data_IF_411097081175
#
_entry.id   IF_411097081175
#
_cell.length_a   1.000
_cell.length_b   1.000
_cell.length_c   1.000
_cell.angle_alpha   90.00
_cell.angle_beta   90.00
_cell.angle_gamma   90.00
#
_symmetry.space_group_name_H-M   'P 1'
#
loop_
_entity.id
_entity.type
_entity.pdbx_description
1 polymer ?
#
# COMPACT_ATOMS: atom_id res chain seq x y z
N UNK A 1 -4.61 -2.15 -16.69
CA UNK A 1 -5.87 -1.83 -17.16
C UNK A 1 -6.54 -1.61 -16.18
N UNK A 2 -7.70 -0.54 -16.35
CA UNK A 2 -8.34 0.11 -15.22
C UNK A 2 -9.26 -0.93 -14.88
N UNK A 3 -9.64 -1.37 -13.49
CA UNK A 3 -10.52 -2.55 -12.83
C UNK A 3 -11.95 -1.91 -13.15
N UNK A 4 -12.10 -0.79 -13.17
CA UNK A 4 -13.55 -0.24 -12.53
C UNK A 4 -14.45 -0.21 -14.18
N UNK A 5 -14.81 -1.12 -14.67
CA UNK A 5 -15.40 -1.44 -15.64
C UNK A 5 -16.99 -1.01 -14.96
N UNK A 6 -17.49 -0.51 -16.11
CA UNK A 6 -19.22 -0.02 -15.63
C UNK A 6 -20.07 -0.73 -16.09
N UNK A 7 -19.71 -2.04 -16.41
CA UNK A 7 -20.78 -3.19 -16.58
C UNK A 7 -20.46 -3.61 -14.82
N UNK A 8 -20.12 -3.57 -14.42
CA UNK A 8 -19.64 -3.92 -12.60
C UNK A 8 -19.91 -2.62 -11.94
N UNK A 9 -20.52 -1.83 -12.23
CA UNK A 9 -20.38 -0.88 -11.05
C UNK A 9 -22.04 -0.68 -10.41
N UNK A 10 -22.10 -0.46 -9.39
CA UNK A 10 -23.46 -0.34 -8.28
C UNK A 10 -23.40 0.34 -7.55
N UNK A 11 -24.43 1.22 -7.25
CA UNK A 11 -24.83 1.99 -6.56
C UNK A 11 -25.78 1.72 -5.29
N UNK A 12 -25.26 1.84 -4.13
CA UNK A 12 -26.14 1.59 -3.07
C UNK A 12 -25.96 2.90 -1.73
N UNK A 13 -27.09 3.68 -1.34
CA UNK A 13 -26.89 4.93 -0.77
C UNK A 13 -25.60 5.58 -0.75
N UNK A 14 -26.16 6.14 -1.92
CA UNK A 14 -25.02 7.13 -2.45
C UNK A 14 -23.09 6.77 -2.43
N UNK A 15 -23.39 5.38 -2.46
CA UNK A 15 -21.79 5.11 -2.46
C UNK A 15 -21.29 4.11 -3.85
N UNK A 16 -20.77 4.42 -4.50
CA UNK A 16 -20.27 3.58 -5.98
C UNK A 16 -19.26 2.97 -5.73
N UNK A 17 -19.55 1.51 -6.02
CA UNK A 17 -18.86 0.38 -5.83
C UNK A 17 -18.50 -0.47 -7.12
N UNK A 18 -17.75 -1.26 -7.56
CA UNK A 18 -16.97 -1.89 -8.86
C UNK A 18 -17.21 -3.48 -7.96
N UNK A 19 -17.57 -4.36 -8.40
CA UNK A 19 -18.09 -6.28 -8.38
C UNK A 19 -16.28 -6.39 -9.16
N UNK A 20 -15.92 -7.24 -8.00
CA UNK A 20 -14.72 -7.88 -8.77
C UNK A 20 -15.04 -9.21 -9.12
N UNK A 21 -14.49 -10.17 -9.79
CA UNK A 21 -14.91 -11.51 -10.20
C UNK A 21 -14.90 -12.42 -8.89
N UNK A 22 -15.88 -13.26 -8.80
CA UNK A 22 -16.32 -13.87 -7.57
C UNK A 22 -14.48 -15.00 -7.45
N UNK A 23 -14.00 -15.55 -6.06
CA UNK A 23 -13.20 -16.53 -6.40
C UNK A 23 -13.17 -17.23 -5.34
N UNK A 24 -13.19 -18.62 -6.04
CA UNK A 24 -12.37 -19.47 -4.71
C UNK A 24 -11.25 -19.85 -4.04
N UNK A 25 -10.94 -20.04 -2.72
CA UNK A 25 -10.21 -19.81 -1.92
C UNK A 25 -10.36 -20.78 -1.05
N UNK A 26 -9.63 -22.23 -1.07
CA UNK A 26 -9.62 -22.94 0.08
C UNK A 26 -11.07 -23.92 0.46
N UNK A 27 -11.69 -23.82 -0.80
CA UNK A 27 -12.94 -24.16 -0.88
C UNK A 27 -14.04 -23.22 -0.60
N UNK A 28 -13.53 -22.15 0.55
CA UNK A 28 -14.33 -21.07 0.27
C UNK A 28 -14.37 -20.19 -1.24
N UNK A 29 -16.07 -19.48 -0.96
CA UNK A 29 -16.46 -18.42 -2.33
C UNK A 29 -16.43 -16.89 -1.57
N UNK A 30 -15.31 -16.54 -2.35
CA UNK A 30 -15.88 -14.86 -2.30
C UNK A 30 -16.49 -13.60 -3.35
N UNK A 31 -17.00 -13.15 -2.69
CA UNK A 31 -17.53 -11.50 -3.42
C UNK A 31 -16.59 -10.79 -3.15
N UNK A 32 -16.02 -9.99 -4.02
CA UNK A 32 -15.38 -8.88 -3.71
C UNK A 32 -15.75 -6.99 -4.26
N UNK A 33 -16.28 -6.88 -3.49
CA UNK A 33 -16.81 -5.32 -4.08
C UNK A 33 -15.36 -4.06 -3.19
N UNK A 34 -14.83 -3.28 -5.05
CA UNK A 34 -14.01 -2.20 -4.89
C UNK A 34 -14.93 -0.87 -4.27
N UNK A 35 -14.79 -0.38 -3.46
CA UNK A 35 -15.37 0.42 -2.71
C UNK A 35 -15.13 1.84 -3.72
N UNK A 36 -15.40 2.94 -4.38
CA UNK A 36 -15.38 3.90 -5.40
C UNK A 36 -15.04 5.04 -3.78
N UNK A 37 -14.28 5.98 -4.10
CA UNK A 37 -14.40 7.28 -2.66
C UNK A 37 -13.27 8.27 -3.75
N UNK A 38 -13.81 9.34 -2.66
CA UNK A 38 -12.82 10.68 -3.66
C UNK A 38 -11.47 10.45 -3.04
N UNK A 39 -10.26 11.42 -3.37
CA UNK A 39 -8.97 10.95 -3.18
C UNK A 39 -8.94 11.68 -1.97
N UNK A 40 -8.64 10.37 -0.90
CA UNK A 40 -8.48 10.58 0.10
C UNK A 40 -7.17 11.51 0.51
N UNK A 41 -7.13 12.92 0.87
CA UNK A 41 -6.16 13.59 1.34
C UNK A 41 -5.43 13.52 2.78
N UNK A 42 -4.18 14.09 2.80
CA UNK A 42 -3.26 14.01 3.85
C UNK A 42 -4.73 15.04 5.10
N UNK A 43 -3.94 13.78 6.19
CA UNK A 43 -4.44 14.53 7.62
C UNK A 43 -6.30 14.25 7.71
N UNK A 44 -6.87 13.63 6.71
CA UNK A 44 -8.08 13.27 6.77
C UNK A 44 -8.28 11.79 8.40
N UNK A 45 -9.64 11.76 8.13
CA UNK A 45 -9.97 10.55 9.42
C UNK A 45 -10.07 9.64 8.46
N UNK A 46 -9.02 8.52 9.17
CA UNK A 46 -9.56 7.05 8.28
C UNK A 46 -10.60 6.40 9.04
N UNK A 47 -11.10 6.28 9.93
CA UNK A 47 -12.29 6.31 10.69
C UNK A 47 -13.71 7.11 9.98
N UNK A 48 -13.65 8.22 9.86
CA UNK A 48 -14.57 8.71 9.27
C UNK A 48 -14.70 8.44 7.58
N UNK A 49 -13.86 7.83 7.08
CA UNK A 49 -13.71 7.65 5.42
C UNK A 49 -14.38 5.92 5.52
N UNK A 50 -13.96 5.39 7.24
CA UNK A 50 -14.52 3.94 6.69
C UNK A 50 -15.92 4.04 7.36
N UNK A 51 -16.68 4.63 8.16
CA UNK A 51 -17.85 5.12 8.91
C UNK A 51 -18.45 5.64 7.40
N UNK A 52 -17.84 6.24 6.54
CA UNK A 52 -18.67 6.99 4.97
C UNK A 52 -18.99 5.86 4.06
N UNK A 53 -17.99 5.42 3.75
CA UNK A 53 -17.39 4.24 2.13
C UNK A 53 -17.94 2.80 2.49
N UNK A 54 -17.19 2.35 3.92
CA UNK A 54 -17.76 1.15 3.95
C UNK A 54 -19.17 0.98 4.79
N UNK A 55 -18.99 1.17 5.80
CA UNK A 55 -19.92 0.85 7.01
C UNK A 55 -21.73 1.13 6.50
N UNK A 56 -21.78 1.57 4.98
CA UNK A 56 -23.05 1.64 4.52
C UNK A 56 -23.41 0.21 3.69
N UNK A 57 -22.29 -0.84 3.21
CA UNK A 57 -22.24 -1.79 2.51
C UNK A 57 -21.89 -3.24 3.35
N UNK A 58 -20.95 -2.98 4.76
CA UNK A 58 -20.44 -3.56 5.79
C UNK A 58 -21.59 -4.65 6.35
N UNK A 59 -21.41 -5.99 6.15
CA UNK A 59 -22.26 -7.13 7.09
C UNK A 59 -21.13 -7.27 8.35
N UNK A 60 -21.71 -7.86 9.30
CA UNK A 60 -20.51 -8.72 10.55
C UNK A 60 -20.17 -9.91 9.73
N UNK A 61 -18.89 -10.34 10.32
CA UNK A 61 -17.95 -11.17 9.16
C UNK A 61 -17.37 -10.71 8.04
N UNK A 62 -17.67 -9.67 7.47
CA UNK A 62 -17.09 -9.56 6.06
C UNK A 62 -15.28 -8.64 6.87
N UNK A 63 -14.50 -8.89 5.52
CA UNK A 63 -13.54 -8.39 5.61
C UNK A 63 -12.83 -7.28 5.17
N UNK A 64 -12.78 -6.18 5.02
CA UNK A 64 -11.98 -4.95 4.37
C UNK A 64 -10.59 -4.75 4.36
N UNK A 65 -10.43 -5.53 2.93
CA UNK A 65 -8.13 -4.88 2.62
C UNK A 65 -8.60 -3.33 2.32
N UNK A 66 -7.47 -2.63 2.84
CA UNK A 66 -7.49 -1.31 2.94
C UNK A 66 -5.99 -1.38 2.51
N UNK A 67 -5.77 -0.07 1.34
CA UNK A 67 -4.53 0.13 0.94
C UNK A 67 -4.25 0.95 2.09
N UNK A 68 -2.32 0.22 2.34
CA UNK A 68 -1.45 1.56 2.85
C UNK A 68 -1.16 2.50 2.71
N UNK A 69 -1.85 3.03 1.38
CA UNK A 69 -1.42 4.34 0.70
C UNK A 69 -2.09 5.28 1.75
N UNK A 70 -3.55 5.37 1.17
CA UNK A 70 -4.80 5.99 2.13
C UNK A 70 -4.74 5.74 3.90
N UNK A 71 -4.30 4.98 4.68
CA UNK A 71 -3.83 5.07 6.04
C UNK A 71 -2.36 5.90 6.62
N UNK A 72 -1.88 6.26 5.75
CA UNK A 72 -0.44 7.13 5.75
C UNK A 72 -0.72 8.61 5.34
N UNK A 73 -1.67 8.74 4.09
CA UNK A 73 -2.51 9.84 4.10
C UNK A 73 -3.11 9.92 4.93
N UNK A 74 -4.31 9.20 5.58
CA UNK A 74 -4.62 10.14 7.15
C UNK A 74 -3.99 10.37 7.92
N UNK A 75 -3.09 9.58 8.02
CA UNK A 75 -1.68 9.99 9.24
C UNK A 75 -0.57 11.11 9.45
N UNK A 76 -1.03 11.50 7.90
CA UNK A 76 0.17 12.51 7.48
C UNK A 76 1.69 11.70 7.48
N UNK A 77 1.42 10.92 7.32
CA UNK A 77 3.12 10.20 6.91
C UNK A 77 3.37 10.39 5.71
N UNK A 78 3.98 11.38 5.42
CA UNK A 78 4.49 11.52 4.11
C UNK A 78 5.49 12.61 4.71
N UNK A 79 6.43 13.07 3.16
CA UNK A 79 7.53 13.60 3.34
C UNK A 79 7.75 14.78 1.80
N UNK A 80 7.38 16.02 1.76
CA UNK A 80 7.48 16.65 0.69
C UNK A 80 8.89 16.92 0.48
N UNK A 81 8.79 17.11 -1.27
CA UNK A 81 10.68 17.01 -1.77
C UNK A 81 11.21 18.23 -1.31
N UNK A 82 10.25 19.21 -0.57
CA UNK A 82 11.19 20.82 -0.91
C UNK A 82 11.96 20.06 0.76
N UNK A 83 10.75 19.28 1.78
CA UNK A 83 11.83 18.93 2.89
C UNK A 83 12.81 18.34 3.08
N UNK A 84 12.92 17.40 1.64
CA UNK A 84 14.56 16.12 1.36
C UNK A 84 15.57 17.25 0.93
N UNK A 85 16.89 17.79 1.59
CA UNK A 85 18.10 18.00 1.30
C UNK A 85 18.69 17.26 0.39
N UNK A 86 18.93 16.84 -1.13
CA UNK A 86 19.53 16.14 -1.85
C UNK A 86 20.80 16.44 -2.00
N UNK A 87 21.82 15.38 -0.80
CA UNK A 87 23.32 14.91 -0.84
C UNK A 87 24.07 14.59 -2.17
N UNK A 88 25.25 14.72 -1.50
CA UNK A 88 26.45 13.90 -2.62
C UNK A 88 26.18 12.46 -3.05
N UNK A 89 25.89 11.57 -2.05
CA UNK A 89 25.56 10.40 -1.66
C UNK A 89 24.59 9.85 -2.36
N UNK A 90 23.60 9.96 -2.32
CA UNK A 90 21.89 9.78 -2.86
C UNK A 90 21.92 9.98 -4.37
N UNK A 91 22.84 11.08 -4.90
CA UNK A 91 22.87 11.47 -6.39
C UNK A 91 23.91 10.47 -6.72
N UNK A 92 24.64 10.14 -6.29
CA UNK A 92 26.01 8.75 -6.79
C UNK A 92 25.33 7.32 -6.54
N UNK A 93 24.58 7.27 -5.53
CA UNK A 93 24.26 5.75 -5.40
C UNK A 93 23.30 5.56 -6.07
N UNK A 94 22.11 6.54 -6.58
CA UNK A 94 21.13 6.16 -7.12
C UNK A 94 21.50 5.81 -8.71
N UNK A 95 22.65 5.80 -8.92
CA UNK A 95 22.80 5.78 -10.24
C UNK A 95 23.60 4.20 -10.85
N UNK A 96 23.44 3.80 -9.19
CA UNK A 96 23.95 2.46 -8.93
C UNK A 96 22.69 1.35 -8.81
N UNK A 97 22.12 1.75 -8.57
CA UNK A 97 20.27 1.51 -8.21
C UNK A 97 19.63 0.43 -9.48
N UNK A 98 18.86 -0.40 -9.14
CA UNK A 98 19.03 -1.27 -10.16
C UNK A 98 17.65 -0.98 -10.80
N UNK A 99 17.10 -0.45 -11.58
CA UNK A 99 16.06 0.11 -12.39
C UNK A 99 15.31 -1.09 -12.49
N UNK A 100 13.80 -1.08 -12.02
CA UNK A 100 13.12 -2.06 -11.60
C UNK A 100 12.21 -2.00 -12.84
N UNK A 101 11.53 -2.69 -13.94
CA UNK A 101 10.09 -2.35 -14.48
C UNK A 101 9.02 -2.67 -13.51
N UNK A 102 8.85 -2.84 -12.06
CA UNK A 102 7.93 -3.08 -11.05
C UNK A 102 7.78 -1.34 -10.76
N UNK A 103 8.37 -0.41 -11.03
CA UNK A 103 8.29 0.97 -10.40
C UNK A 103 9.41 1.64 -9.98
N UNK A 104 9.81 3.12 -9.65
CA UNK A 104 10.32 3.67 -9.15
C UNK A 104 11.22 3.33 -7.99
N UNK A 105 12.79 2.68 -8.09
CA UNK A 105 13.35 2.01 -6.77
C UNK A 105 14.49 3.49 -6.31
N UNK A 106 15.44 2.48 -5.42
CA UNK A 106 15.93 3.62 -5.30
C UNK A 106 17.26 4.37 -6.59
N UNK A 107 16.95 4.23 -7.41
CA UNK A 107 17.69 5.07 -8.60
C UNK A 107 16.77 6.67 -8.61
N UNK A 108 15.68 6.89 -8.00
CA UNK A 108 15.24 8.24 -7.97
C UNK A 108 16.13 8.72 -6.65
N UNK A 109 17.33 9.83 -7.07
CA UNK A 109 17.39 10.57 -5.77
C UNK A 109 17.07 10.89 -4.55
N UNK A 110 15.72 11.50 -4.81
CA UNK A 110 15.41 12.04 -3.62
C UNK A 110 14.83 10.76 -2.80
N UNK A 111 15.03 10.25 -2.98
CA UNK A 111 13.87 7.87 -2.75
C UNK A 111 15.05 8.07 -1.86
N UNK A 112 16.30 7.69 -2.11
CA UNK A 112 17.57 7.06 -1.76
C UNK A 112 17.60 8.08 -0.81
N UNK A 113 17.95 9.73 -1.07
CA UNK A 113 18.25 10.48 0.02
C UNK A 113 16.64 10.34 1.37
N UNK A 114 15.92 10.55 1.20
CA UNK A 114 14.62 9.66 1.67
C UNK A 114 14.98 8.74 2.35
N UNK A 115 15.62 7.59 1.84
CA UNK A 115 16.06 6.43 2.75
C UNK A 115 17.25 6.50 3.71
N UNK A 116 18.10 7.55 3.58
CA UNK A 116 19.81 8.04 4.16
C UNK A 116 19.10 9.06 5.26
N UNK A 117 17.55 9.82 5.12
CA UNK A 117 17.28 10.28 6.50
C UNK A 117 16.82 9.81 7.39
N UNK A 118 15.91 8.20 6.93
CA UNK A 118 15.42 7.49 7.98
C UNK A 118 16.38 6.41 8.73
N UNK A 119 17.26 6.17 7.75
CA UNK A 119 18.26 5.08 8.33
C UNK A 119 19.44 4.76 8.83
N UNK A 120 20.02 6.53 8.34
CA UNK A 120 21.20 6.94 8.02
C UNK A 120 22.36 6.63 6.85
N UNK A 121 22.99 7.44 6.79
CA UNK A 121 24.15 6.88 6.03
C UNK A 121 25.15 5.39 5.54
N UNK A 122 25.62 5.49 7.09
CA UNK A 122 26.25 4.20 7.28
C UNK A 122 25.81 2.92 7.02
N UNK A 123 24.22 3.06 7.13
CA UNK A 123 23.55 1.49 6.74
C UNK A 123 23.24 1.51 5.27
N UNK A 124 22.82 2.59 4.70
CA UNK A 124 23.19 2.87 3.40
C UNK A 124 23.90 2.00 2.66
N UNK A 125 25.22 2.38 2.82
CA UNK A 125 26.55 2.31 2.18
C UNK A 125 26.62 0.55 2.83
N UNK A 126 26.47 0.44 3.54
CA UNK A 126 26.61 -1.17 4.34
C UNK A 126 25.65 -2.31 3.12
N UNK A 127 24.75 -1.79 2.98
CA UNK A 127 23.66 -1.90 2.26
C UNK A 127 23.79 -2.26 0.89
N UNK A 128 24.44 -0.98 0.67
CA UNK A 128 24.92 -1.04 -0.87
C UNK A 128 26.05 -1.85 -1.70
N UNK A 129 26.44 -2.03 -0.39
CA UNK A 129 28.42 -3.08 -0.67
C UNK A 129 27.86 -4.55 -0.10
N UNK A 130 27.24 -4.74 0.55
CA UNK A 130 26.50 -5.83 0.61
C UNK A 130 25.69 -6.44 -0.65
N UNK A 131 24.73 -5.37 -0.98
CA UNK A 131 24.12 -5.98 -2.38
C UNK A 131 24.99 -6.34 -3.48
N UNK A 132 25.95 -5.52 -3.64
CA UNK A 132 27.14 -5.73 -5.10
C UNK A 132 27.76 -6.93 -4.66
N UNK A 133 27.90 -7.76 -3.03
CA UNK A 133 28.61 -8.73 -2.92
C UNK A 133 28.13 -9.96 -3.10
N UNK A 134 26.78 -9.91 -2.82
CA UNK A 134 25.27 -10.77 -3.05
C UNK A 134 24.99 -10.63 -4.60
N UNK A 135 25.03 -9.86 -5.64
CA UNK A 135 24.86 -10.19 -6.85
C UNK A 135 26.09 -10.83 -7.59
N UNK A 136 27.29 -11.38 -6.93
CA UNK A 136 28.22 -11.84 -7.35
C UNK A 136 28.35 -12.98 -7.27
N UNK A 137 27.11 -13.48 -6.23
CA UNK A 137 26.87 -14.85 -5.48
C UNK A 137 25.17 -15.49 -5.89
N UNK A 138 24.69 -14.09 -6.62
CA UNK A 138 23.14 -14.74 -7.64
C UNK A 138 22.39 -13.90 -6.64
N UNK A 139 22.58 -13.53 -5.46
CA UNK A 139 21.40 -12.94 -4.54
C UNK A 139 20.85 -12.00 -4.87
N UNK A 140 19.68 -11.77 -5.31
CA UNK A 140 19.05 -10.30 -5.10
C UNK A 140 18.10 -9.84 -3.99
N UNK A 141 18.02 -8.70 -4.07
CA UNK A 141 17.33 -8.18 -2.77
C UNK A 141 17.94 -7.87 -1.60
N UNK A 142 19.26 -7.93 -1.74
CA UNK A 142 19.91 -8.17 -0.10
C UNK A 142 20.10 -6.88 0.32
N UNK A 143 19.91 -5.63 -0.45
CA UNK A 143 19.96 -3.80 0.00
C UNK A 143 18.86 -4.24 1.01
N UNK A 144 17.42 -4.53 0.21
CA UNK A 144 16.26 -4.64 1.23
C UNK A 144 16.24 -5.44 2.75
N UNK A 145 16.74 -6.24 2.62
CA UNK A 145 16.74 -6.83 3.50
C UNK A 145 18.19 -6.62 4.62
N UNK A 146 18.89 -5.67 4.71
CA UNK A 146 19.37 -5.36 5.21
C UNK A 146 18.74 -3.23 6.09
N UNK A 147 18.12 -3.14 4.90
CA UNK A 147 17.60 -1.58 5.44
C UNK A 147 16.54 -1.71 5.99
N UNK A 148 15.60 -2.52 5.64
CA UNK A 148 14.13 -3.32 6.20
C UNK A 148 13.18 -2.85 5.33
N UNK A 149 12.15 -3.33 5.33
CA UNK A 149 10.65 -3.36 4.63
C UNK A 149 10.37 -1.84 4.60
N UNK A 150 10.41 -0.90 6.08
CA UNK A 150 9.88 0.24 6.01
C UNK A 150 10.66 0.91 5.13
N UNK A 151 11.80 0.48 3.91
CA UNK A 151 12.47 1.23 3.08
C UNK A 151 11.64 0.71 1.35
N UNK A 152 11.41 0.01 2.01
CA UNK A 152 11.06 -0.69 0.52
C UNK A 152 9.31 -0.11 -0.21
N UNK A 153 8.95 -0.06 1.26
CA UNK A 153 7.66 0.75 1.24
C UNK A 153 7.89 2.40 1.07
N UNK A 154 8.64 3.18 0.59
CA UNK A 154 8.46 4.40 0.40
C UNK A 154 8.22 4.53 -1.05
N UNK A 155 6.52 5.31 -0.83
CA UNK A 155 6.06 4.96 -2.12
C UNK A 155 6.14 6.72 -2.68
N UNK A 156 6.00 6.78 -3.93
CA UNK A 156 5.53 8.34 -4.29
C UNK A 156 7.40 9.10 -4.79
N UNK A 157 7.59 10.66 -5.14
CA UNK A 157 8.58 11.18 -6.00
C UNK A 157 8.27 10.58 -7.61
N UNK A 158 7.18 10.53 -8.04
CA UNK A 158 6.63 10.03 -9.30
C UNK A 158 6.28 11.21 -10.33
N UNK A 159 7.19 11.76 -11.31
CA UNK A 159 7.15 12.41 -12.19
C UNK A 159 5.61 12.08 -12.89
N UNK A 160 5.41 10.81 -13.29
CA UNK A 160 4.44 10.46 -14.40
C UNK A 160 3.10 10.07 -13.50
N UNK A 161 3.15 10.45 -12.23
CA UNK A 161 2.01 9.92 -11.44
C UNK A 161 0.80 10.19 -12.10
N UNK A 162 -0.34 9.54 -11.90
CA UNK A 162 -1.90 10.13 -12.28
C UNK A 162 -2.15 11.34 -10.96
N UNK A 163 -2.09 11.35 -10.53
CA UNK A 163 -2.08 12.39 -9.27
C UNK A 163 -0.89 13.37 -9.11
N UNK A 164 -1.18 14.49 -8.73
CA UNK A 164 0.12 15.57 -8.92
C UNK A 164 1.04 15.64 -7.59
N UNK A 165 -0.47 15.74 -6.52
CA UNK A 165 0.51 15.11 -5.63
C UNK A 165 1.85 13.94 -5.21
N UNK A 166 1.69 12.92 -5.72
CA UNK A 166 2.85 12.41 -5.51
C UNK A 166 3.97 12.53 -6.68
N UNK A 167 4.09 13.14 -7.09
CA UNK A 167 5.06 14.10 -7.95
C UNK A 167 6.16 14.48 -7.02
N UNK A 168 5.74 15.35 -6.08
CA UNK A 168 6.46 16.00 -4.98
C UNK A 168 6.67 15.74 -3.74
N UNK A 169 5.63 14.72 -3.08
CA UNK A 169 5.29 13.96 -2.20
C UNK A 169 5.40 12.34 -1.83
N UNK A 170 6.41 12.13 -1.15
CA UNK A 170 6.48 10.86 -0.49
C UNK A 170 5.57 10.08 0.65
N UNK A 171 5.03 8.97 0.42
CA UNK A 171 4.25 8.18 1.15
C UNK A 171 5.23 7.68 2.21
N UNK A 172 5.12 7.27 3.00
CA UNK A 172 5.92 6.55 3.87
C UNK A 172 4.80 5.07 4.07
N UNK A 173 5.26 4.55 4.81
CA UNK A 173 4.26 3.35 5.42
C UNK A 173 3.79 3.53 6.31
N UNK A 174 2.23 2.67 6.82
CA UNK A 174 1.40 3.46 7.74
C UNK A 174 2.02 3.14 9.31
N UNK A 175 1.84 4.23 10.04
CA UNK A 175 2.99 3.98 11.45
C UNK A 175 1.51 2.89 12.18
N UNK A 176 2.25 2.21 12.77
CA UNK A 176 1.43 1.15 14.16
C UNK A 176 0.04 0.52 13.18
N UNK A 177 0.36 0.34 11.55
CA UNK A 177 -1.49 -0.59 11.07
C UNK A 177 -1.64 -1.80 11.72
N UNK A 178 -1.31 -2.37 12.58
CA UNK A 178 -2.38 -3.31 13.22
C UNK A 178 -2.89 -1.99 14.68
N UNK A 179 -2.66 -1.46 15.33
CA UNK A 179 -3.30 -0.58 15.95
C UNK A 179 -4.19 0.32 15.81
N UNK A 180 -3.60 0.71 14.24
CA UNK A 180 -5.26 1.49 13.07
C UNK A 180 -6.25 -0.01 12.84
N UNK A 181 -5.72 -0.92 12.56
CA UNK A 181 -7.18 -2.01 12.51
C UNK A 181 -8.03 -2.05 13.77
N UNK A 182 -7.11 -2.31 14.84
CA UNK A 182 -7.89 -1.94 16.15
C UNK A 182 -8.52 -0.91 16.61
N UNK A 183 -8.13 -0.37 16.17
CA UNK A 183 -8.85 1.51 16.33
C UNK A 183 -10.18 1.63 15.54
N UNK A 184 -10.15 0.94 14.35
CA UNK A 184 -10.56 1.37 13.11
C UNK A 184 -11.72 -0.19 13.79
N UNK A 185 -11.80 -1.21 14.35
CA UNK A 185 -12.56 -2.30 15.19
C UNK A 185 -13.00 -1.66 16.11
N UNK A 186 -12.76 -1.18 17.16
CA UNK A 186 -13.41 -0.99 18.06
C UNK A 186 -13.80 0.70 17.93
N UNK A 187 -13.82 1.24 16.87
CA UNK A 187 -14.79 2.35 16.62
C UNK A 187 -15.97 2.37 15.66
N UNK A 188 -15.81 1.04 14.88
CA UNK A 188 -17.11 1.06 14.08
C UNK A 188 -17.25 -0.71 13.93
N UNK A 189 -16.77 -1.33 14.28
CA UNK A 189 -16.89 -2.99 14.55
C UNK A 189 -16.14 -3.57 13.28
N UNK A 190 -16.20 -2.75 11.97
CA UNK A 190 -15.36 -2.98 11.35
C UNK A 190 -14.07 -3.77 11.31
N UNK A 191 -13.86 -5.40 10.95
CA UNK A 191 -12.35 -6.06 10.70
C UNK A 191 -12.13 -5.90 9.41
N UNK A 192 -10.21 -5.20 9.62
CA UNK A 192 -9.97 -4.67 8.87
C UNK A 192 -9.02 -5.49 8.05
N UNK A 193 -7.56 -5.07 7.50
CA UNK A 193 -6.32 -5.71 6.77
C UNK A 193 -6.31 -4.28 6.44
N UNK A 194 -4.65 -3.60 6.62
CA UNK A 194 -4.24 -3.05 5.25
C UNK A 194 -2.67 -3.93 5.30
N UNK A 195 -2.76 -3.66 3.55
CA UNK A 195 -1.93 -4.10 2.77
C UNK A 195 -0.91 -3.37 1.90
N UNK A 196 0.27 -3.37 1.59
CA UNK A 196 0.80 -2.65 0.48
C UNK A 196 0.90 -4.34 -1.01
N UNK A 197 -0.31 -3.51 -1.81
CA UNK A 197 -0.23 -4.66 -3.20
C UNK A 197 -0.59 -3.82 -4.10
N UNK A 198 0.17 -4.45 -4.57
CA UNK A 198 0.49 -4.23 -6.64
C UNK A 198 0.27 -5.47 -7.38
N UNK A 199 0.49 -5.34 -8.56
CA UNK A 199 0.20 -6.34 -9.57
C UNK A 199 1.39 -7.68 -9.38
N UNK A 200 2.33 -6.97 -8.51
CA UNK A 200 3.50 -8.32 -8.71
C UNK A 200 3.67 -9.16 -7.29
N UNK A 201 3.26 -8.05 -6.22
CA UNK A 201 3.67 -8.49 -4.74
C UNK A 201 2.45 -7.89 -3.78
N UNK A 202 2.12 -8.32 -2.60
CA UNK A 202 1.00 -8.31 -1.82
C UNK A 202 1.83 -8.49 -0.41
N UNK A 203 1.68 -7.64 0.47
CA UNK A 203 2.59 -7.78 1.99
C UNK A 203 1.58 -7.24 2.90
N UNK A 204 1.06 -8.36 3.93
CA UNK A 204 0.03 -7.71 5.14
C UNK A 204 1.02 -6.67 6.08
N UNK A 205 0.74 -5.73 6.37
CA UNK A 205 1.27 -4.88 6.88
C UNK A 205 0.88 -4.30 8.34
N UNK A 206 -0.05 -4.54 8.57
CA UNK A 206 -1.60 -4.64 9.58
C UNK A 206 -2.60 -5.45 9.77
N UNK A 207 -3.46 -5.85 10.66
CA UNK A 207 -4.62 -7.01 10.31
C UNK A 207 -5.05 -6.66 12.12
N UNK A 208 -6.72 -6.82 11.57
CA UNK A 208 -7.67 -7.19 13.05
C UNK A 208 -7.42 -8.42 13.79
N UNK A 209 -7.30 -7.95 15.24
CA UNK A 209 -7.02 -9.21 15.93
C UNK A 209 -8.43 -10.71 15.97
N UNK A 210 -9.38 -10.25 15.33
CA UNK A 210 -10.39 -11.03 14.34
C UNK A 210 -10.68 -11.10 13.36
N UNK A 211 -9.71 -11.18 12.89
CA UNK A 211 -9.42 -11.97 11.52
C UNK A 211 -10.11 -12.85 11.31
N UNK A 212 -10.88 -13.39 10.78
CA UNK A 212 -11.46 -14.95 10.10
C UNK A 212 -10.67 -16.03 9.41
N UNK A 213 -9.85 -15.65 9.03
CA UNK A 213 -8.89 -16.24 8.09
C UNK A 213 -7.46 -16.28 8.12
N UNK A 214 -6.57 -17.08 8.01
CA UNK A 214 -5.11 -17.24 7.69
C UNK A 214 -4.70 -16.03 6.72
N UNK A 215 -3.46 -15.39 6.93
CA UNK A 215 -2.80 -14.62 6.36
C UNK A 215 -2.65 -14.83 5.05
N UNK A 216 -2.05 -16.01 4.56
CA UNK A 216 -2.33 -17.32 3.51
C UNK A 216 -3.44 -16.98 2.62
N UNK A 217 -4.48 -17.26 3.41
CA UNK A 217 -5.89 -17.13 2.80
C UNK A 217 -5.84 -16.25 2.42
N UNK A 218 -6.04 -14.87 3.28
CA UNK A 218 -6.51 -14.06 2.66
C UNK A 218 -5.55 -13.13 1.75
N UNK A 219 -4.38 -13.09 1.56
CA UNK A 219 -3.22 -13.20 0.43
C UNK A 219 -3.69 -13.89 -0.55
N UNK A 220 -4.24 -14.93 -0.92
CA UNK A 220 -5.07 -15.65 -2.34
C UNK A 220 -6.53 -14.81 -1.94
N UNK A 221 -7.00 -14.07 -1.20
CA UNK A 221 -8.62 -13.88 -1.31
C UNK A 221 -8.09 -12.07 -2.30
N UNK A 222 -6.91 -11.79 -2.29
CA UNK A 222 -6.75 -10.51 -2.92
C UNK A 222 -5.50 -10.89 -3.96
N UNK A 223 -5.33 -11.90 -4.69
CA UNK A 223 -4.11 -12.28 -5.45
C UNK A 223 -4.00 -11.58 -6.50
N UNK A 224 -5.09 -10.78 -6.96
CA UNK A 224 -5.47 -9.99 -8.56
C UNK A 224 -5.09 -8.49 -8.15
N UNK A 225 -4.83 -8.08 -7.07
CA UNK A 225 -4.58 -6.55 -6.46
C UNK A 225 -6.48 -6.40 -7.04
N UNK A 226 -7.12 -6.40 -6.33
CA UNK A 226 -8.78 -6.23 -6.46
C UNK A 226 -9.07 -4.90 -6.50
N UNK A 227 -7.97 -3.51 -5.72
CA UNK A 227 -7.83 -2.40 -5.23
C UNK A 227 -7.48 -1.63 -6.89
N UNK A 228 -6.82 -2.17 -7.41
CA UNK A 228 -6.24 -1.71 -8.86
C UNK A 228 -4.61 -1.15 -8.18
N UNK A 229 -4.16 -0.33 -9.45
CA UNK A 229 -2.74 -0.10 -9.20
C UNK A 229 -2.53 1.75 -9.66
N UNK A 230 -3.83 2.67 -9.91
CA UNK A 230 -3.54 3.58 -10.48
C UNK A 230 -4.35 4.73 -10.43
N UNK A 231 -5.14 5.11 -11.06
CA UNK A 231 -6.48 6.37 -10.64
C UNK A 231 -7.80 5.50 -10.42
N UNK A 232 -7.79 4.26 -10.13
CA UNK A 232 -9.33 3.52 -9.44
C UNK A 232 -9.67 3.97 -8.81
N UNK A 233 -9.18 4.85 -7.38
CA UNK A 233 -9.98 5.27 -6.52
C UNK A 233 -10.70 4.14 -5.21
N UNK A 234 -10.65 2.92 -5.63
CA UNK A 234 -10.63 1.94 -5.08
C UNK A 234 -9.82 1.38 -3.87
N UNK A 235 -9.80 1.89 -2.53
CA UNK A 235 -8.70 1.51 -2.01
C UNK A 235 -9.34 0.73 -0.74
N UNK A 236 -10.82 0.75 -0.23
CA UNK A 236 -11.27 -0.28 0.29
C UNK A 236 -12.46 -1.43 -0.98
N UNK A 237 -11.98 -2.88 -0.17
CA UNK A 237 -12.03 -3.84 -1.17
C UNK A 237 -12.80 -4.56 -0.02
N UNK A 238 -14.50 -4.75 0.17
CA UNK A 238 -15.16 -5.76 1.06
C UNK A 238 -15.17 -6.97 0.15
N UNK A 239 -14.81 -7.87 1.62
CA UNK A 239 -15.08 -8.75 1.26
C UNK A 239 -15.74 -9.83 1.99
N UNK A 240 -16.72 -10.49 1.41
CA UNK A 240 -17.98 -11.19 2.14
C UNK A 240 -17.42 -12.81 1.37
N UNK A 241 -17.98 -13.69 2.72
CA UNK A 241 -17.68 -14.93 2.15
C UNK A 241 -19.38 -15.36 1.40
N UNK A 242 -19.13 -16.19 0.47
CA UNK A 242 -20.77 -16.66 -0.05
C UNK A 242 -20.93 -18.10 0.18
#
# INVERSE_FOLDING_TARGET
MNRNKEDRKHVVKDITYYKRDDIEVQGDHYERLAIHTHFIARGESYVENIEKYVKPLYEEGNIVSISEKVISMCQNNCVDKADVRLGFWAKFLSKFAHRSSAGIGMDEPYKLQLAINIVGLPKILYASFCSVIGKLFGKRGVFYEIVGNGIAGIDGFYPNSSFDIYKDTAVLNPKNPNGVCEEIYNKTGVICVIVDANDISREILGKSSKLPVSDEQFLQIIRDNPAGQSDELTPFILIKKI
#
